data_IF_744262405875
#
_entry.id   IF_744262405875
#
_cell.length_a   1.000
_cell.length_b   1.000
_cell.length_c   1.000
_cell.angle_alpha   90.00
_cell.angle_beta   90.00
_cell.angle_gamma   90.00
#
_symmetry.space_group_name_H-M   'P 1'
#
loop_
_entity.id
_entity.type
_entity.pdbx_description
1 polymer ?
#
# COMPACT_ATOMS: atom_id res chain seq x y z
N UNK A 1 13.57 34.09 -5.94
CA UNK A 1 12.84 33.34 -4.63
C UNK A 1 11.50 32.46 -5.01
N UNK A 2 10.78 32.84 -6.26
CA UNK A 2 9.97 31.98 -6.16
C UNK A 2 9.91 30.16 -6.77
N UNK A 3 11.13 29.78 -7.06
CA UNK A 3 11.10 28.55 -7.61
C UNK A 3 11.87 27.72 -6.66
N UNK A 4 12.43 28.28 -5.39
CA UNK A 4 12.35 27.24 -4.12
C UNK A 4 11.15 26.92 -3.64
N UNK A 5 10.65 27.40 -3.04
CA UNK A 5 8.63 27.59 -2.62
C UNK A 5 7.85 26.46 -3.58
N UNK A 6 8.18 26.30 -4.99
CA UNK A 6 7.62 25.29 -5.51
C UNK A 6 7.75 23.91 -5.83
N UNK A 7 9.01 23.97 -5.33
CA UNK A 7 9.78 22.24 -5.46
C UNK A 7 9.39 21.84 -3.84
N UNK A 8 9.63 22.54 -2.87
CA UNK A 8 9.37 22.00 -1.56
C UNK A 8 7.95 22.08 -1.17
N UNK A 9 6.71 22.39 -1.72
CA UNK A 9 5.37 22.29 -1.97
C UNK A 9 5.17 21.06 -2.43
N UNK A 10 5.81 20.59 -4.06
CA UNK A 10 5.55 19.54 -4.84
C UNK A 10 6.21 18.11 -4.46
N UNK A 11 7.64 18.48 -3.36
CA UNK A 11 7.77 16.61 -3.02
C UNK A 11 6.92 16.89 -1.06
N UNK A 12 6.41 17.56 -0.94
CA UNK A 12 5.37 17.85 0.11
C UNK A 12 4.06 17.26 -0.17
N UNK A 13 3.67 17.42 -1.18
CA UNK A 13 2.32 17.23 -2.09
C UNK A 13 2.63 15.24 -2.35
N UNK A 14 3.94 15.04 -3.20
CA UNK A 14 4.40 13.98 -3.42
C UNK A 14 4.74 13.17 -2.14
N UNK A 15 4.85 13.50 -0.71
CA UNK A 15 5.56 12.68 0.03
C UNK A 15 3.70 12.50 0.79
N UNK A 16 2.65 13.09 0.45
CA UNK A 16 1.41 12.99 1.08
C UNK A 16 0.73 11.94 0.05
N UNK A 17 0.59 12.17 -0.81
CA UNK A 17 -0.41 11.28 -1.95
C UNK A 17 0.83 9.97 -1.71
N UNK A 18 1.99 8.95 -1.82
CA UNK A 18 2.56 8.16 -1.48
C UNK A 18 2.09 7.86 -0.17
N UNK A 19 1.80 8.66 1.27
CA UNK A 19 1.32 8.56 2.37
C UNK A 19 0.12 7.63 2.47
N UNK A 20 -1.01 7.50 1.58
CA UNK A 20 -2.43 7.25 1.66
C UNK A 20 -2.11 5.88 1.25
N UNK A 21 -1.58 5.68 -0.30
CA UNK A 21 -0.95 4.48 -0.66
C UNK A 21 -0.30 3.66 0.34
N UNK A 22 0.89 4.05 0.81
CA UNK A 22 1.34 3.41 2.26
C UNK A 22 0.43 2.98 3.04
N UNK A 23 -0.16 3.47 3.21
CA UNK A 23 -1.83 3.37 4.69
C UNK A 23 -2.33 2.54 4.16
N UNK A 24 -3.18 2.33 2.82
CA UNK A 24 -3.58 1.48 2.22
C UNK A 24 -3.44 0.07 2.06
N UNK A 25 -1.99 0.01 1.57
CA UNK A 25 -1.09 -0.92 1.40
C UNK A 25 -0.79 -1.51 2.97
N UNK A 26 -0.27 -0.96 4.33
CA UNK A 26 -0.27 -1.80 5.14
C UNK A 26 -1.75 -2.43 5.50
N UNK A 27 -2.64 -1.85 5.45
CA UNK A 27 -3.61 -2.33 6.04
C UNK A 27 -4.46 -3.58 5.15
N UNK A 28 -4.17 -3.29 3.83
CA UNK A 28 -4.60 -4.55 3.00
C UNK A 28 -2.91 -5.65 2.96
N UNK A 29 -1.97 -5.51 3.53
CA UNK A 29 -1.29 -6.31 3.87
C UNK A 29 -1.12 -6.89 4.83
N UNK A 30 -1.95 -6.16 6.16
CA UNK A 30 -2.53 -6.72 7.18
C UNK A 30 -3.70 -7.67 7.78
N UNK A 31 -4.54 -7.50 6.64
CA UNK A 31 -5.80 -8.70 6.01
C UNK A 31 -5.21 -9.62 4.64
N UNK A 32 -4.37 -9.17 4.13
CA UNK A 32 -3.42 -10.62 3.50
C UNK A 32 -3.03 -11.48 4.53
N UNK A 33 -2.20 -11.00 5.40
CA UNK A 33 -1.34 -11.78 6.00
C UNK A 33 -2.37 -12.13 6.68
N UNK A 34 -3.68 -12.06 7.28
CA UNK A 34 -4.97 -12.74 8.14
C UNK A 34 -5.00 -14.17 7.57
N UNK A 35 -5.56 -13.92 6.50
CA UNK A 35 -6.36 -14.47 5.56
C UNK A 35 -4.90 -15.74 4.67
N UNK A 36 -4.02 -15.38 4.80
CA UNK A 36 -3.27 -16.08 4.19
C UNK A 36 -2.22 -17.56 5.71
N UNK A 37 -2.53 -16.86 6.35
CA UNK A 37 -2.43 -17.58 7.94
C UNK A 37 -3.50 -18.11 8.58
N UNK A 38 -4.64 -18.15 7.93
CA UNK A 38 -6.05 -19.23 7.93
C UNK A 38 -5.74 -20.30 7.22
N UNK A 39 -5.36 -20.08 5.88
CA UNK A 39 -5.21 -21.04 4.45
C UNK A 39 -4.01 -21.65 4.59
N UNK A 40 -2.75 -21.32 5.43
CA UNK A 40 -1.21 -22.15 5.84
C UNK A 40 -1.49 -22.54 7.25
N UNK A 41 -2.16 -22.14 7.85
CA UNK A 41 -2.50 -22.69 9.52
C UNK A 41 -0.92 -22.39 10.50
N UNK A 42 -0.07 -21.22 9.80
CA UNK A 42 0.52 -20.74 10.14
C UNK A 42 0.42 -19.55 10.73
N UNK A 43 1.19 -18.39 11.18
CA UNK A 43 1.44 -17.35 11.25
C UNK A 43 2.23 -16.48 9.79
N UNK A 44 1.65 -15.54 9.25
CA UNK A 44 2.49 -15.28 7.89
C UNK A 44 2.26 -13.76 8.49
N UNK A 45 3.05 -13.23 7.98
CA UNK A 45 3.66 -11.28 7.85
C UNK A 45 3.90 -11.21 6.45
N UNK A 46 3.12 -9.95 6.16
CA UNK A 46 3.65 -9.34 5.08
C UNK A 46 3.83 -7.87 5.43
N UNK A 47 4.82 -7.50 5.29
CA UNK A 47 5.71 -5.78 5.62
C UNK A 47 5.61 -5.24 3.98
N UNK A 48 5.27 -4.08 4.31
CA UNK A 48 5.22 -2.68 3.08
C UNK A 48 6.01 -1.83 3.72
N UNK A 49 7.71 -2.43 3.57
CA UNK A 49 8.80 -1.53 4.26
C UNK A 49 8.34 0.11 3.41
N UNK A 50 8.58 -0.09 2.25
CA UNK A 50 8.49 1.44 1.60
C UNK A 50 7.43 1.70 -0.09
N UNK A 51 7.23 2.45 -0.24
CA UNK A 51 6.77 3.22 -1.32
C UNK A 51 7.58 4.11 -1.94
N UNK A 52 7.52 3.83 -3.43
CA UNK A 52 8.32 4.78 -4.36
C UNK A 52 7.57 5.34 -5.92
N UNK A 53 7.34 6.36 -6.17
CA UNK A 53 6.98 6.84 -7.76
C UNK A 53 8.08 5.98 -8.66
N UNK A 54 8.23 5.45 -9.51
CA UNK A 54 8.51 5.63 -10.69
C UNK A 54 7.69 5.89 -12.20
N UNK A 55 8.56 7.22 -12.95
CA UNK A 55 7.55 7.32 -14.27
C UNK A 55 7.57 5.89 -14.75
N UNK A 56 6.63 5.65 -15.73
CA UNK A 56 6.15 4.80 -16.38
C UNK A 56 7.20 4.39 -17.02
N UNK A 57 7.53 5.24 -18.30
CA UNK A 57 8.59 5.15 -19.20
C UNK A 57 10.15 5.10 -18.74
N UNK A 58 10.34 5.16 -17.77
CA UNK A 58 11.31 4.51 -16.96
C UNK A 58 11.68 2.95 -16.86
N UNK A 59 11.12 2.33 -15.99
CA UNK A 59 10.41 1.11 -15.78
C UNK A 59 11.62 0.61 -16.51
N UNK A 60 10.72 -0.16 -18.17
CA UNK A 60 11.79 -0.31 -18.34
C UNK A 60 12.94 -0.82 -18.37
N UNK A 61 13.90 0.57 -18.13
CA UNK A 61 15.30 0.81 -18.37
C UNK A 61 15.65 0.66 -16.78
N UNK A 62 15.00 0.74 -15.56
CA UNK A 62 15.05 0.52 -13.97
C UNK A 62 15.54 -1.29 -13.90
N UNK A 63 14.50 -1.85 -14.71
CA UNK A 63 14.59 -3.28 -14.30
C UNK A 63 15.81 -3.91 -15.55
N UNK A 64 15.86 -3.03 -16.83
CA UNK A 64 16.44 -3.87 -17.88
C UNK A 64 17.79 -5.03 -17.80
N UNK A 65 18.44 -5.22 -16.60
CA UNK A 65 19.28 -6.32 -16.44
C UNK A 65 18.79 -7.25 -15.25
N UNK A 66 17.32 -7.35 -14.84
CA UNK A 66 17.20 -8.10 -14.35
C UNK A 66 16.12 -9.08 -14.51
N UNK A 67 16.94 -10.22 -15.26
CA UNK A 67 16.27 -10.86 -16.34
C UNK A 67 16.19 -12.50 -15.18
N UNK A 68 15.62 -12.72 -14.04
CA UNK A 68 15.69 -13.52 -13.25
C UNK A 68 14.13 -14.07 -13.72
N UNK A 69 13.90 -15.44 -13.83
CA UNK A 69 12.62 -16.13 -14.18
C UNK A 69 11.75 -15.87 -13.13
N UNK A 70 10.45 -15.07 -13.57
CA UNK A 70 9.59 -14.87 -13.03
C UNK A 70 8.05 -14.91 -13.14
N UNK A 71 7.03 -15.16 -12.29
CA UNK A 71 5.59 -14.96 -12.79
C UNK A 71 5.34 -13.98 -12.20
N UNK A 72 4.19 -12.70 -12.87
CA UNK A 72 3.45 -11.63 -12.61
C UNK A 72 2.06 -12.34 -12.39
N UNK A 73 1.64 -11.84 -11.60
CA UNK A 73 -0.01 -11.77 -11.17
C UNK A 73 -0.73 -10.75 -11.82
N UNK A 74 -1.60 -10.37 -12.64
CA UNK A 74 -2.18 -9.47 -13.37
C UNK A 74 -3.58 -8.93 -13.06
N UNK A 75 -4.04 -7.70 -11.94
CA UNK A 75 -5.28 -7.75 -11.68
C UNK A 75 -5.82 -6.30 -12.21
N UNK A 76 -7.01 -5.91 -12.81
CA UNK A 76 -7.39 -4.79 -13.19
C UNK A 76 -8.44 -4.20 -12.47
N UNK A 77 -8.78 -2.74 -11.89
CA UNK A 77 -10.15 -2.31 -11.39
C UNK A 77 -10.32 -1.39 -12.40
N UNK A 78 -11.88 -2.05 -12.71
CA UNK A 78 -12.56 -1.34 -13.99
C UNK A 78 -13.16 -0.43 -13.54
N UNK A 79 -13.67 0.31 -14.97
CA UNK A 79 -14.07 1.67 -15.14
C UNK A 79 -13.45 3.28 -14.20
N UNK A 80 -14.57 4.40 -13.87
CA UNK A 80 -13.24 5.06 -14.11
C UNK A 80 -12.16 5.52 -12.93
N UNK A 81 -12.63 4.86 -11.97
CA UNK A 81 -11.23 4.74 -11.03
C UNK A 81 -10.08 3.43 -11.39
N UNK A 82 -9.65 3.41 -12.75
CA UNK A 82 -8.80 2.81 -13.34
C UNK A 82 -7.84 2.12 -12.51
N UNK A 83 -7.22 1.13 -12.28
CA UNK A 83 -6.02 0.58 -11.30
C UNK A 83 -5.27 -0.69 -11.95
N UNK A 84 -4.27 -0.58 -12.33
CA UNK A 84 -3.47 -2.03 -13.02
C UNK A 84 -2.83 -2.54 -11.74
N UNK A 85 -3.14 -3.52 -10.84
CA UNK A 85 -1.81 -4.18 -10.63
C UNK A 85 -1.28 -5.70 -10.63
N UNK A 86 0.12 -4.97 -11.01
CA UNK A 86 1.00 -6.02 -11.50
C UNK A 86 1.70 -6.62 -10.18
N UNK A 87 1.39 -8.11 -9.71
CA UNK A 87 2.90 -8.58 -8.66
C UNK A 87 3.73 -9.59 -9.30
N UNK A 88 4.38 -9.19 -9.09
CA UNK A 88 5.82 -10.01 -9.52
C UNK A 88 6.80 -11.12 -8.66
N UNK A 89 6.55 -12.36 -8.53
CA UNK A 89 7.24 -13.05 -8.01
C UNK A 89 8.70 -13.41 -8.80
N UNK A 90 9.55 -13.46 -8.03
CA UNK A 90 10.67 -14.47 -8.81
C UNK A 90 10.63 -15.93 -8.44
N UNK A 91 11.02 -16.91 -8.97
CA UNK A 91 10.49 -18.23 -9.20
C UNK A 91 10.94 -19.09 -7.79
N UNK A 92 12.12 -18.50 -6.99
CA UNK A 92 12.41 -19.28 -6.07
C UNK A 92 11.50 -18.93 -4.77
N UNK A 93 11.02 -17.27 -5.08
CA UNK A 93 10.30 -17.50 -3.95
C UNK A 93 8.90 -17.82 -3.94
N UNK A 94 8.32 -18.01 -5.35
CA UNK A 94 7.26 -18.52 -5.68
C UNK A 94 6.69 -19.88 -5.77
N UNK A 95 7.86 -20.51 -5.71
CA UNK A 95 7.66 -22.06 -5.24
C UNK A 95 7.91 -22.42 -3.92
N UNK A 96 8.58 -21.38 -3.32
CA UNK A 96 7.99 -21.41 -1.43
C UNK A 96 6.73 -21.37 -0.96
N UNK A 97 6.36 -20.36 -1.66
CA UNK A 97 4.86 -19.93 -1.21
C UNK A 97 4.00 -20.74 -2.00
N UNK A 98 4.03 -21.03 -3.18
CA UNK A 98 3.09 -22.09 -4.01
C UNK A 98 3.31 -23.53 -3.50
N UNK A 99 4.38 -24.26 -2.69
CA UNK A 99 4.65 -25.61 -2.11
C UNK A 99 3.49 -25.38 -1.17
N UNK A 100 3.94 -24.13 -0.01
CA UNK A 100 3.09 -24.16 1.34
C UNK A 100 1.69 -24.11 1.33
N UNK A 101 0.90 -23.22 -0.08
CA UNK A 101 -0.50 -23.12 -0.46
C UNK A 101 -0.52 -24.56 -0.70
N UNK A 102 -0.25 -24.89 -1.73
CA UNK A 102 -0.16 -26.65 -2.29
C UNK A 102 -0.41 -27.56 -1.11
N UNK A 103 0.56 -27.93 0.01
CA UNK A 103 0.66 -28.72 0.61
C UNK A 103 -0.39 -28.49 1.99
N UNK A 104 -1.02 -27.40 2.06
CA UNK A 104 -2.41 -27.04 2.65
C UNK A 104 -3.57 -27.82 2.38
N UNK A 105 -3.61 -27.69 0.86
CA UNK A 105 -4.86 -27.58 -0.10
C UNK A 105 -4.91 -29.46 -0.74
N UNK A 106 -3.23 -30.04 -0.19
CA UNK A 106 -3.40 -31.54 -0.45
C UNK A 106 -3.76 -32.42 0.73
N UNK A 107 -4.34 -32.27 1.37
CA UNK A 107 -5.31 -33.44 1.90
C UNK A 107 -6.24 -34.05 0.96
N UNK A 108 -6.46 -33.22 -0.62
CA UNK A 108 -7.87 -33.96 -1.55
C UNK A 108 -6.31 -33.96 -2.75
N UNK A 109 -6.63 -34.71 -3.76
CA UNK A 109 -5.29 -34.81 -4.87
C UNK A 109 -5.32 -33.69 -5.34
N UNK A 110 -3.56 -33.54 -6.31
CA UNK A 110 -3.28 -32.76 -6.99
C UNK A 110 -3.11 -32.62 -8.62
N UNK A 111 -3.76 -32.28 -9.44
CA UNK A 111 -3.73 -32.09 -10.76
C UNK A 111 -2.95 -30.74 -11.14
N UNK A 112 -1.75 -30.78 -12.39
CA UNK A 112 -0.67 -29.99 -12.46
C UNK A 112 -1.54 -28.65 -13.12
N UNK A 113 -2.96 -28.42 -12.60
CA UNK A 113 -3.55 -26.75 -12.42
C UNK A 113 -3.33 -26.46 -11.11
N UNK A 114 -3.20 -27.07 -10.07
CA UNK A 114 -2.91 -26.28 -8.77
C UNK A 114 -2.15 -25.39 -8.44
N UNK A 115 -0.90 -25.74 -9.03
CA UNK A 115 0.17 -24.04 -8.33
C UNK A 115 -0.05 -23.08 -9.10
N UNK A 116 -1.02 -23.03 -11.00
CA UNK A 116 -1.47 -21.90 -11.18
C UNK A 116 -2.84 -21.56 -10.47
N UNK A 117 -3.64 -21.86 -9.74
CA UNK A 117 -4.70 -21.89 -9.05
C UNK A 117 -3.96 -20.74 -7.53
N UNK A 118 -3.13 -22.07 -7.38
CA UNK A 118 -2.73 -21.11 -6.29
C UNK A 118 -1.98 -20.16 -5.79
N UNK A 119 -1.25 -19.95 -6.96
CA UNK A 119 -0.45 -18.26 -7.63
C UNK A 119 -1.87 -17.46 -7.83
N UNK A 120 -2.67 -18.10 -8.57
CA UNK A 120 -3.61 -17.09 -8.78
C UNK A 120 -4.80 -16.72 -7.45
N UNK A 121 -5.03 -17.31 -6.23
CA UNK A 121 -5.52 -17.27 -4.94
C UNK A 121 -4.79 -16.35 -4.39
N UNK A 122 -3.40 -16.56 -4.55
CA UNK A 122 -2.23 -15.69 -3.43
C UNK A 122 -2.77 -13.78 -4.20
N UNK A 123 -3.01 -14.20 -5.50
CA UNK A 123 -2.84 -12.72 -6.05
C UNK A 123 -4.38 -12.05 -5.52
N UNK A 124 -5.33 -13.04 -5.77
CA UNK A 124 -6.58 -12.21 -5.30
C UNK A 124 -6.83 -12.35 -3.58
N UNK A 125 -5.83 -12.82 -2.94
CA UNK A 125 -6.19 -12.30 -1.85
C UNK A 125 -5.22 -11.34 -0.88
N UNK A 126 -3.77 -11.02 -2.02
CA UNK A 126 -2.98 -9.74 -1.67
C UNK A 126 -3.84 -8.45 -2.67
N UNK A 127 -3.99 -8.76 -3.67
CA UNK A 127 -4.79 -7.11 -4.12
C UNK A 127 -5.82 -7.09 -3.81
N UNK A 128 -6.92 -8.05 -3.21
CA UNK A 128 -8.54 -8.02 -2.72
C UNK A 128 -8.52 -7.50 -1.84
N UNK A 129 -7.60 -7.86 -0.66
CA UNK A 129 -7.14 -7.01 0.56
C UNK A 129 -6.85 -5.55 0.41
N UNK A 130 -6.21 -4.75 -0.75
CA UNK A 130 -5.64 -3.92 -0.88
C UNK A 130 -6.99 -3.14 -2.09
N UNK A 131 -7.62 -3.65 -2.72
CA UNK A 131 -9.15 -3.34 -2.92
C UNK A 131 -10.25 -2.91 -1.96
N UNK A 132 -10.07 -3.75 -0.71
CA UNK A 132 -10.97 -4.03 0.02
C UNK A 132 -10.30 -2.81 1.09
N UNK A 133 -9.31 -2.83 1.55
CA UNK A 133 -9.04 -1.35 1.83
C UNK A 133 -9.43 -0.10 1.07
N UNK A 134 -9.10 -0.03 0.11
CA UNK A 134 -9.47 1.09 -1.01
C UNK A 134 -11.33 1.15 -0.53
N UNK A 135 -12.08 0.41 -0.80
CA UNK A 135 -13.16 0.26 -0.87
C UNK A 135 -13.79 0.20 0.54
N UNK A 136 -13.41 0.21 1.36
CA UNK A 136 -13.37 0.57 3.24
C UNK A 136 -12.76 2.13 3.08
N UNK A 137 -11.66 2.21 2.35
CA UNK A 137 -11.72 4.13 2.91
C UNK A 137 -12.86 5.15 1.99
N UNK A 138 -13.03 4.57 0.94
CA UNK A 138 -13.73 5.04 0.07
C UNK A 138 -15.22 5.36 0.40
N UNK A 139 -15.86 4.12 0.48
CA UNK A 139 -17.20 3.69 0.70
C UNK A 139 -17.66 2.74 -0.98
N UNK A 140 -16.58 3.05 -1.68
CA UNK A 140 -17.37 2.58 -3.04
C UNK A 140 -17.14 0.65 -3.25
N UNK A 141 -17.85 0.15 -3.57
CA UNK A 141 -17.29 -1.10 -4.68
C UNK A 141 -16.66 -1.20 -5.72
N UNK A 142 -15.55 -1.57 -5.17
CA UNK A 142 -14.83 -1.70 -6.17
C UNK A 142 -14.83 -3.26 -7.00
N UNK A 143 -14.92 -3.20 -8.82
CA UNK A 143 -14.86 -4.36 -9.56
C UNK A 143 -13.79 -4.73 -9.95
N UNK A 144 -12.95 -5.55 -9.99
CA UNK A 144 -11.38 -6.26 -10.95
C UNK A 144 -11.98 -7.28 -11.47
N UNK A 145 -10.86 -7.61 -12.42
CA UNK A 145 -10.89 -8.52 -13.48
C UNK A 145 -10.37 -9.37 -12.40
N UNK A 146 -10.71 -11.06 -12.80
CA UNK A 146 -9.73 -12.34 -12.15
C UNK A 146 -8.62 -12.21 -12.67
N UNK A 147 -7.76 -12.74 -12.04
CA UNK A 147 -5.81 -12.77 -12.16
C UNK A 147 -5.54 -13.19 -13.37
N UNK A 148 -4.68 -12.97 -13.81
CA UNK A 148 -3.82 -13.14 -15.13
C UNK A 148 -2.77 -13.45 -14.46
N UNK A 149 -2.02 -14.74 -15.21
CA UNK A 149 -0.78 -15.15 -14.74
C UNK A 149 0.44 -15.11 -16.04
N UNK A 150 1.60 -14.62 -16.17
CA UNK A 150 2.32 -13.99 -17.10
C UNK A 150 3.62 -15.22 -16.54
N UNK A 151 4.08 -16.10 -16.96
CA UNK A 151 5.84 -16.17 -16.72
C UNK A 151 6.58 -15.88 -18.21
N UNK A 152 7.87 -14.83 -16.77
CA UNK A 152 8.64 -14.90 -18.06
C UNK A 152 9.89 -13.97 -17.09
N UNK A 153 11.19 -13.88 -18.19
CA UNK A 153 12.30 -13.12 -17.05
C UNK A 153 11.57 -11.53 -16.54
N UNK A 154 11.79 -11.45 -15.39
CA UNK A 154 11.36 -10.31 -14.70
C UNK A 154 11.47 -9.00 -15.62
N UNK A 155 12.27 -8.50 -16.19
CA UNK A 155 12.63 -7.80 -17.27
C UNK A 155 11.54 -7.77 -18.32
N UNK A 156 11.24 -8.95 -19.03
CA UNK A 156 10.32 -9.45 -20.14
C UNK A 156 9.14 -8.69 -20.07
N UNK A 157 8.76 -9.31 -18.68
CA UNK A 157 7.26 -9.16 -17.87
C UNK A 157 7.24 -7.99 -17.85
N UNK A 158 8.19 -6.33 -17.20
CA UNK A 158 7.79 -5.23 -17.60
C UNK A 158 7.70 -4.82 -18.46
N UNK A 159 8.62 -5.32 -19.61
CA UNK A 159 8.41 -4.23 -20.85
C UNK A 159 7.05 -4.53 -21.79
N UNK A 160 6.78 -5.72 -21.75
CA UNK A 160 5.33 -6.44 -22.57
C UNK A 160 3.98 -5.42 -21.57
N UNK A 161 4.10 -5.67 -20.30
CA UNK A 161 3.29 -4.80 -19.45
C UNK A 161 3.32 -3.05 -19.68
N UNK A 162 4.49 -2.54 -20.05
CA UNK A 162 4.67 -1.40 -20.89
C UNK A 162 4.40 -1.07 -21.86
N UNK A 163 4.04 -1.90 -23.25
CA UNK A 163 4.04 -1.69 -23.88
C UNK A 163 2.02 -1.95 -24.00
N UNK A 164 1.57 -2.50 -23.25
CA UNK A 164 0.13 -2.82 -22.87
C UNK A 164 -0.43 -1.49 -22.37
N UNK A 165 0.48 -1.08 -21.22
CA UNK A 165 0.49 0.16 -20.68
C UNK A 165 0.62 1.83 -21.13
N UNK A 166 0.83 1.45 -22.93
CA UNK A 166 1.73 2.63 -23.56
C UNK A 166 0.60 4.10 -23.59
N UNK A 167 -0.55 3.28 -23.59
CA UNK A 167 -2.37 4.51 -23.40
C UNK A 167 -2.29 5.35 -22.43
N UNK A 168 -1.69 4.46 -21.17
CA UNK A 168 -2.07 5.16 -19.83
C UNK A 168 -1.01 5.55 -19.50
N UNK A 169 -1.37 7.29 -19.12
CA UNK A 169 -0.66 8.09 -18.27
C UNK A 169 -0.44 8.06 -16.78
N UNK A 170 0.88 7.57 -16.39
CA UNK A 170 1.29 8.01 -14.79
C UNK A 170 2.58 7.35 -14.55
N UNK A 171 2.45 7.97 -13.54
CA UNK A 171 3.97 7.19 -12.86
C UNK A 171 3.15 5.94 -12.13
N UNK A 172 4.43 4.77 -12.18
CA UNK A 172 4.16 3.60 -11.14
C UNK A 172 4.42 3.73 -10.09
N UNK A 173 3.56 3.16 -8.71
CA UNK A 173 3.46 2.94 -7.63
C UNK A 173 4.39 1.76 -7.39
N UNK A 174 5.47 1.79 -6.81
CA UNK A 174 6.09 0.68 -6.83
C UNK A 174 6.49 0.46 -4.69
N UNK A 175 5.80 -0.93 -4.25
CA UNK A 175 5.95 -1.42 -3.28
C UNK A 175 7.10 -2.27 -3.39
N UNK A 176 7.92 -2.15 -2.30
CA UNK A 176 8.83 -3.71 -1.74
C UNK A 176 7.86 -4.11 -0.69
N UNK A 177 7.71 -5.25 -1.16
CA UNK A 177 7.02 -6.48 -0.13
C UNK A 177 7.65 -7.21 0.02
N UNK A 178 7.34 -7.75 1.71
CA UNK A 178 8.25 -8.54 1.88
C UNK A 178 6.64 -9.78 2.96
N UNK A 179 7.40 -11.21 2.38
CA UNK A 179 6.96 -12.09 3.19
C UNK A 179 7.45 -12.54 3.85
N UNK A 180 6.94 -12.73 5.38
CA UNK A 180 7.47 -13.22 6.44
C UNK A 180 6.78 -14.15 7.17
N UNK A 181 7.48 -15.31 7.72
CA UNK A 181 6.82 -16.56 8.56
C UNK A 181 7.55 -16.57 9.77
N UNK A 182 6.91 -17.25 10.88
CA UNK A 182 7.73 -18.50 11.76
C UNK A 182 8.69 -19.06 10.96
N UNK A 183 9.82 -19.56 11.73
CA UNK A 183 10.95 -20.24 11.18
C UNK A 183 12.16 -19.26 10.33
N UNK A 184 11.67 -18.31 10.34
CA UNK A 184 13.53 -17.42 9.47
C UNK A 184 12.99 -17.08 8.20
N UNK A 185 11.70 -17.38 7.54
CA UNK A 185 11.76 -17.47 5.61
C UNK A 185 11.00 -15.99 5.46
N UNK A 186 12.13 -14.89 4.73
CA UNK A 186 12.11 -13.99 3.85
C UNK A 186 11.90 -13.99 2.34
N UNK A 187 10.81 -13.86 2.07
CA UNK A 187 10.19 -13.95 0.01
C UNK A 187 10.15 -12.28 -0.41
N UNK A 188 11.45 -11.42 -0.60
CA UNK A 188 11.07 -9.96 -1.07
C UNK A 188 9.79 -10.15 -2.63
N UNK A 189 9.27 -9.57 -2.54
CA UNK A 189 8.56 -9.53 -3.93
C UNK A 189 7.60 -8.10 -4.28
N UNK A 190 7.50 -7.97 -5.69
CA UNK A 190 7.29 -6.51 -6.07
C UNK A 190 6.29 -6.03 -6.32
N UNK A 191 5.13 -5.12 -5.66
CA UNK A 191 3.61 -5.23 -6.08
C UNK A 191 4.03 -3.42 -6.98
N UNK A 192 3.38 -3.68 -8.25
CA UNK A 192 3.20 -2.19 -8.99
C UNK A 192 2.22 -1.89 -9.14
N UNK A 193 1.51 -0.39 -8.87
CA UNK A 193 0.30 0.06 -8.73
C UNK A 193 0.44 0.71 -9.58
N UNK A 194 -0.35 1.06 -10.68
CA UNK A 194 -0.62 2.41 -11.74
C UNK A 194 -2.01 2.90 -11.68
N UNK A 195 -2.67 3.28 -10.64
CA UNK A 195 -3.72 3.74 -10.61
C UNK A 195 -3.74 5.15 -11.49
N UNK A 196 -5.22 4.68 -12.19
CA UNK A 196 -5.78 6.40 -12.76
C UNK A 196 -5.31 7.22 -11.84
N UNK A 197 -5.68 8.71 -12.34
CA UNK A 197 -6.09 10.37 -12.10
C UNK A 197 -6.62 10.52 -11.10
N UNK A 198 -8.05 9.39 -11.15
CA UNK A 198 -9.33 9.97 -10.87
C UNK A 198 -8.98 9.05 -9.28
N UNK A 199 -8.69 8.02 -9.59
CA UNK A 199 -8.46 7.17 -8.18
C UNK A 199 -7.28 7.91 -7.53
N UNK A 200 -6.60 8.50 -7.94
CA UNK A 200 -5.21 8.72 -7.07
C UNK A 200 -5.76 10.40 -6.59
N UNK A 201 -6.61 11.34 -7.28
CA UNK A 201 -7.05 12.16 -6.37
C UNK A 201 -8.51 11.99 -5.37
N UNK A 202 -9.32 11.39 -5.63
CA UNK A 202 -10.33 10.77 -4.77
C UNK A 202 -9.52 10.18 -3.56
N UNK A 203 -8.63 9.88 -3.90
CA UNK A 203 -7.81 9.24 -2.96
C UNK A 203 -7.19 10.25 -1.51
N UNK A 204 -6.74 10.92 -2.45
CA UNK A 204 -6.13 12.47 -1.79
C UNK A 204 -7.13 13.03 -1.29
N UNK A 205 -7.84 13.55 -1.38
CA UNK A 205 -8.87 14.02 -1.30
C UNK A 205 -9.72 13.89 -0.47
N UNK A 206 -10.48 12.43 0.19
CA UNK A 206 -11.01 11.77 0.81
C UNK A 206 -10.03 11.62 2.44
N UNK A 207 -8.45 11.55 1.95
CA UNK A 207 -7.65 11.65 2.91
C UNK A 207 -7.35 13.43 3.79
N UNK A 208 -7.69 13.73 3.17
CA UNK A 208 -7.41 15.42 3.24
C UNK A 208 -8.71 15.76 4.41
N UNK A 209 -10.33 15.16 3.80
CA UNK A 209 -11.56 15.30 4.58
C UNK A 209 -11.30 14.78 5.75
N UNK A 210 -10.75 13.73 5.84
CA UNK A 210 -10.38 12.74 7.44
C UNK A 210 -9.73 13.74 8.20
N UNK A 211 -8.83 14.35 7.85
CA UNK A 211 -7.74 15.34 8.66
C UNK A 211 -8.05 16.26 8.74
N UNK A 212 -9.52 17.21 8.61
CA UNK A 212 -10.20 18.16 9.01
C UNK A 212 -10.95 18.19 9.69
N UNK A 213 -12.24 16.51 9.85
CA UNK A 213 -13.27 16.14 10.98
C UNK A 213 -12.48 16.33 12.29
N UNK A 214 -11.02 14.71 11.81
CA UNK A 214 -10.51 15.12 13.32
C UNK A 214 -9.73 15.97 13.77
N UNK A 215 -9.69 17.34 13.33
CA UNK A 215 -9.54 18.81 13.80
C UNK A 215 -10.56 19.76 14.20
N UNK A 216 -11.30 19.22 14.06
CA UNK A 216 -12.93 19.60 14.04
C UNK A 216 -13.85 19.24 15.39
N UNK A 217 -13.31 17.95 15.69
CA UNK A 217 -13.37 17.05 17.38
C UNK A 217 -12.71 17.51 18.25
N UNK A 218 -11.86 18.59 18.45
CA UNK A 218 -10.57 19.22 19.01
C UNK A 218 -11.19 20.06 19.47
N UNK A 219 -12.56 20.97 19.26
CA UNK A 219 -13.20 21.92 19.65
C UNK A 219 -13.67 21.97 21.10
N UNK A 220 -13.54 21.70 21.99
CA UNK A 220 -13.80 22.18 23.64
C UNK A 220 -12.84 22.07 24.42
N UNK A 221 -11.90 23.43 24.51
CA UNK A 221 -11.40 23.19 25.91
C UNK A 221 -11.33 24.80 25.98
N UNK A 222 -12.30 25.12 26.91
CA UNK A 222 -13.32 26.23 27.28
C UNK A 222 -12.63 27.32 27.27
N UNK A 223 -13.29 28.52 26.51
CA UNK A 223 -13.53 29.98 26.69
C UNK A 223 -14.47 29.99 28.09
N UNK A 224 -14.24 29.89 29.36
CA UNK A 224 -14.76 30.61 30.68
C UNK A 224 -14.19 32.05 30.75
N UNK A 225 -14.91 33.23 30.48
CA UNK A 225 -14.35 34.90 30.84
C UNK A 225 -14.66 35.11 32.35
N UNK A 226 -13.67 36.19 32.67
CA UNK A 226 -13.34 36.53 34.03
C UNK A 226 -14.96 36.87 34.93
N UNK A 227 -14.75 36.52 35.96
CA UNK A 227 -15.51 37.52 36.85
C UNK A 227 -14.75 36.89 38.50
N UNK A 228 -14.00 37.59 39.29
CA UNK A 228 -13.83 38.26 40.10
C UNK A 228 -12.45 38.99 41.19
N UNK A 229 -12.95 40.25 40.81
CA UNK A 229 -11.95 41.42 41.43
C UNK A 229 -11.82 41.20 43.12
N UNK A 230 -10.69 41.65 43.66
CA UNK A 230 -10.72 42.01 44.87
C UNK A 230 -10.53 40.82 46.00
N UNK A 231 -10.00 40.89 46.98
CA UNK A 231 -8.79 41.17 47.94
C UNK A 231 -8.44 40.32 48.49
N UNK A 232 -6.81 40.46 48.97
CA UNK A 232 -6.69 40.64 50.36
C UNK A 232 -4.89 40.65 50.32
N UNK A 233 -4.56 41.77 50.65
CA UNK A 233 -3.73 42.56 51.83
C UNK A 233 -3.11 41.42 53.22
N UNK A 234 -2.33 42.04 53.52
CA UNK A 234 -1.62 41.70 54.06
C UNK A 234 -0.47 40.08 54.44
N UNK A 235 0.63 40.20 54.90
CA UNK A 235 1.73 40.67 55.73
C UNK A 235 2.80 40.17 54.70
N UNK A 236 3.84 41.34 54.95
CA UNK A 236 5.58 41.27 55.47
C UNK A 236 6.19 42.49 56.06
N UNK A 237 6.34 42.06 57.18
CA UNK A 237 7.13 43.41 58.26
C UNK A 237 8.51 42.98 58.42
N UNK A 238 9.23 44.14 57.67
CA UNK A 238 10.77 44.85 58.03
C UNK A 238 12.07 44.02 58.21
N UNK A 239 12.78 44.42 57.96
CA UNK A 239 14.11 43.96 58.25
C UNK A 239 14.02 45.36 59.03
N UNK A 240 15.20 45.24 60.52
CA UNK A 240 15.79 46.49 61.65
C UNK A 240 17.00 45.25 62.01
N UNK A 241 17.98 45.53 61.61
CA UNK A 241 19.18 46.34 62.11
C UNK A 241 19.80 46.60 63.68
N UNK A 242 20.30 45.68 63.96
CA UNK A 242 21.76 45.37 64.66
C UNK A 242 22.84 44.83 64.51
#
# INVERSE_FOLDING_TARGET
MRRKNKNTLNAAAEKKDLGIFLELGNIGAGHAATSLSEILQQQVEIDIPRIGTIPSNMLPKFYQSHNMPATAVYIHLMGKLECHFLFIFELPELKEITTLMTRSITQKECESSMESSAIEELGNILIGSFLTAISNFTGLNLISTPPMLIGAPFDSIINEFMVKLASASGDALVFDTCFKRAGGYYAPTQLMIFPSHELRELLIRKSNEIVEVGKSDNIELFCAENLSTETDRVTKPQKTSK
#
